data_IF_841543523346
#
_entry.id   IF_841543523346
#
_cell.length_a   1.000
_cell.length_b   1.000
_cell.length_c   1.000
_cell.angle_alpha   90.00
_cell.angle_beta   90.00
_cell.angle_gamma   90.00
#
_symmetry.space_group_name_H-M   'P 1'
#
loop_
_entity.id
_entity.type
_entity.pdbx_description
1 polymer ?
#
# COMPACT_ATOMS: atom_id res chain seq x y z
N UNK A 1 15.37 -13.32 -3.97
CA UNK A 1 14.82 -12.20 -4.21
C UNK A 1 13.76 -11.39 -3.22
N UNK A 2 12.50 -12.36 -4.03
CA UNK A 2 11.44 -12.62 -3.83
C UNK A 2 10.94 -12.38 -2.23
N UNK A 3 11.96 -12.92 -1.49
CA UNK A 3 11.12 -12.89 0.15
C UNK A 3 11.44 -11.46 0.48
N UNK A 4 12.34 -10.35 -0.32
CA UNK A 4 12.42 -8.98 -0.04
C UNK A 4 11.43 -8.37 -0.39
N UNK A 5 11.03 -8.20 -2.33
CA UNK A 5 9.70 -8.13 -2.80
C UNK A 5 8.61 -8.04 -1.52
N UNK A 6 8.25 -9.40 -0.98
CA UNK A 6 7.27 -9.65 -0.27
C UNK A 6 7.46 -8.94 1.20
N UNK A 7 8.75 -9.25 1.82
CA UNK A 7 8.81 -7.98 2.73
C UNK A 7 8.61 -6.55 2.65
N UNK A 8 8.94 -5.71 1.28
CA UNK A 8 8.53 -4.63 1.06
C UNK A 8 6.93 -4.18 1.08
N UNK A 9 6.41 -5.22 0.67
CA UNK A 9 5.12 -5.37 -0.11
C UNK A 9 4.21 -5.62 1.66
N UNK A 10 4.82 -6.33 2.73
CA UNK A 10 3.98 -6.34 3.67
C UNK A 10 4.18 -4.58 4.19
N UNK A 11 5.34 -4.29 4.18
CA UNK A 11 5.31 -3.23 5.19
C UNK A 11 4.92 -2.11 3.96
N UNK A 12 4.26 -2.20 3.13
CA UNK A 12 3.32 -0.95 2.18
C UNK A 12 2.19 -1.03 2.66
N UNK A 13 1.98 -2.35 2.96
CA UNK A 13 0.20 -2.61 2.96
C UNK A 13 0.34 -2.37 4.90
N UNK A 14 1.45 -2.31 6.11
CA UNK A 14 1.48 -1.86 6.91
C UNK A 14 1.10 -0.14 6.98
N UNK A 15 1.82 0.33 5.71
CA UNK A 15 1.53 1.72 5.70
C UNK A 15 -0.30 1.77 5.34
N UNK A 16 -0.58 1.22 3.97
CA UNK A 16 -1.78 1.89 3.71
C UNK A 16 -3.04 1.49 4.40
N UNK A 17 -2.93 0.33 5.51
CA UNK A 17 -3.77 0.30 6.67
C UNK A 17 -3.75 1.50 7.04
N UNK A 18 -2.49 1.85 7.98
CA UNK A 18 -2.54 3.29 8.53
C UNK A 18 -3.01 4.46 8.45
N UNK A 19 -2.97 4.68 6.63
CA UNK A 19 -3.34 5.75 6.20
C UNK A 19 -4.96 5.61 6.00
N UNK A 20 -5.74 4.08 5.44
CA UNK A 20 -7.02 4.04 5.82
C UNK A 20 -7.39 3.92 7.38
N UNK A 21 -6.87 3.61 8.47
CA UNK A 21 -7.59 3.90 9.66
C UNK A 21 -7.69 5.57 9.98
N UNK A 22 -6.62 6.50 9.22
CA UNK A 22 -6.38 7.63 9.49
C UNK A 22 -7.85 8.51 8.93
N UNK A 23 -8.19 7.87 7.31
CA UNK A 23 -9.39 8.48 6.94
C UNK A 23 -10.82 7.92 7.34
N UNK A 24 -10.65 6.62 7.63
CA UNK A 24 -11.97 6.17 8.60
C UNK A 24 -11.84 6.97 9.93
N UNK A 25 -10.84 7.32 10.74
CA UNK A 25 -10.86 8.40 11.38
C UNK A 25 -11.92 9.83 11.64
N UNK A 26 -10.63 10.44 10.54
CA UNK A 26 -11.28 11.69 10.16
C UNK A 26 -13.01 12.08 9.33
N UNK A 27 -13.46 10.66 8.92
CA UNK A 27 -15.03 10.76 8.19
C UNK A 27 -15.61 10.71 9.51
N UNK A 28 -15.43 10.48 10.39
CA UNK A 28 -15.98 10.29 11.73
C UNK A 28 -16.26 11.79 13.04
N UNK A 29 -15.26 12.56 12.37
CA UNK A 29 -14.76 14.12 12.93
C UNK A 29 -16.22 14.86 12.80
N UNK A 30 -16.86 15.68 13.27
CA UNK A 30 -17.85 16.69 13.08
C UNK A 30 -17.48 17.72 12.33
N UNK A 31 -16.20 17.72 12.18
CA UNK A 31 -15.24 19.09 11.63
C UNK A 31 -14.10 18.76 10.50
N UNK A 32 -14.12 17.44 10.20
CA UNK A 32 -13.15 17.24 9.10
C UNK A 32 -13.08 17.65 7.92
N UNK A 33 -11.72 18.29 8.02
CA UNK A 33 -10.80 18.81 6.76
C UNK A 33 -10.87 17.85 5.44
N UNK A 34 -11.66 18.15 4.33
CA UNK A 34 -11.63 17.83 2.73
C UNK A 34 -10.66 17.81 2.30
N UNK A 35 -10.13 18.63 2.65
CA UNK A 35 -8.50 18.46 2.01
C UNK A 35 -7.68 17.79 2.46
N UNK A 36 -7.81 17.87 4.02
CA UNK A 36 -7.24 15.97 4.24
C UNK A 36 -7.46 14.90 4.17
N UNK A 37 -8.92 14.87 3.57
CA UNK A 37 -8.94 13.77 3.17
C UNK A 37 -8.61 13.69 1.57
N UNK A 38 -8.65 14.41 0.63
CA UNK A 38 -8.16 14.56 -0.58
C UNK A 38 -6.66 13.71 -0.57
N UNK A 39 -5.75 14.13 0.50
CA UNK A 39 -4.55 14.46 0.93
C UNK A 39 -4.38 12.66 1.17
N UNK A 40 -4.96 11.92 2.15
CA UNK A 40 -5.22 10.51 2.63
C UNK A 40 -5.35 9.26 1.38
N UNK A 41 -6.43 10.04 0.42
CA UNK A 41 -6.76 9.24 -0.63
C UNK A 41 -5.98 9.28 -1.44
N UNK A 42 -5.24 10.48 -2.22
CA UNK A 42 -3.82 10.38 -3.19
C UNK A 42 -2.74 9.75 -2.23
N UNK A 43 -2.71 9.30 -1.10
CA UNK A 43 -1.28 8.58 -0.21
C UNK A 43 -2.13 7.24 -0.42
N UNK A 44 -2.81 6.81 -0.03
CA UNK A 44 -3.55 5.52 -0.09
C UNK A 44 -3.65 5.08 -1.78
N UNK A 45 -3.74 5.59 -2.63
CA UNK A 45 -3.54 5.15 -4.72
C UNK A 45 -2.16 4.96 -4.40
N UNK A 46 -1.27 6.17 -3.83
CA UNK A 46 0.04 5.59 -4.11
C UNK A 46 0.70 4.38 -3.60
N UNK A 47 -0.02 4.20 -2.35
CA UNK A 47 0.40 2.69 -1.76
C UNK A 47 -0.28 1.51 -2.07
N UNK A 48 -1.29 1.53 -2.70
CA UNK A 48 -1.78 0.52 -3.47
C UNK A 48 -1.08 0.33 -4.77
N UNK A 49 -0.71 1.21 -5.67
CA UNK A 49 0.25 0.99 -6.45
C UNK A 49 1.46 0.68 -6.27
N UNK A 50 2.08 0.82 -5.17
CA UNK A 50 3.41 0.44 -4.71
C UNK A 50 3.23 -1.06 -4.21
N UNK A 51 2.48 -1.18 -3.94
CA UNK A 51 1.96 -3.08 -2.80
C UNK A 51 1.86 -3.71 -4.33
N UNK A 52 0.82 -3.11 -5.58
CA UNK A 52 0.68 -4.17 -6.76
C UNK A 52 2.50 -3.96 -7.53
N UNK A 53 3.18 -2.93 -7.31
CA UNK A 53 4.33 -3.61 -8.07
C UNK A 53 5.32 -4.16 -7.65
N UNK A 54 5.44 -4.20 -6.18
CA UNK A 54 6.15 -5.29 -5.57
C UNK A 54 5.71 -6.66 -5.39
N UNK A 55 3.83 -7.45 -5.55
CA UNK A 55 3.80 -8.22 -5.62
C UNK A 55 4.19 -8.88 -6.89
N UNK A 56 3.90 -7.92 -8.31
CA UNK A 56 4.43 -8.48 -9.31
C UNK A 56 6.00 -8.87 -9.69
N UNK A 57 6.80 -8.03 -9.21
CA UNK A 57 8.28 -8.04 -8.79
C UNK A 57 8.24 -9.50 -8.12
N UNK A 58 7.52 -9.66 -7.10
CA UNK A 58 7.54 -11.25 -6.25
C UNK A 58 7.07 -12.58 -7.55
N UNK A 59 6.39 -12.07 -8.19
CA UNK A 59 5.77 -13.31 -9.06
C UNK A 59 6.80 -13.44 -9.83
N UNK A 60 7.13 -12.02 -10.72
CA UNK A 60 8.31 -12.59 -11.73
C UNK A 60 9.39 -13.45 -11.18
N UNK A 61 10.21 -12.93 -9.58
CA UNK A 61 11.04 -13.71 -8.76
C UNK A 61 11.19 -15.09 -8.89
N UNK A 62 9.66 -15.33 -8.47
CA UNK A 62 9.39 -16.80 -8.12
C UNK A 62 8.90 -17.42 -9.75
N UNK A 63 8.69 -16.95 -11.07
CA UNK A 63 8.90 -17.78 -11.82
C UNK A 63 9.97 -17.72 -12.38
N UNK A 64 10.96 -16.72 -12.60
CA UNK A 64 12.61 -16.84 -12.94
C UNK A 64 13.18 -17.91 -12.36
N UNK A 65 13.13 -18.27 -10.93
CA UNK A 65 13.56 -19.30 -9.79
C UNK A 65 13.17 -20.83 -10.27
N UNK A 66 11.71 -21.00 -10.57
CA UNK A 66 11.24 -21.95 -10.73
C UNK A 66 11.59 -22.49 -12.20
N UNK A 67 12.31 -21.73 -13.25
CA UNK A 67 12.79 -22.10 -14.45
C UNK A 67 14.47 -21.90 -14.72
N UNK A 68 14.70 -21.58 -13.65
CA UNK A 68 16.65 -21.84 -13.53
C UNK A 68 16.75 -23.27 -12.82
#
# INVERSE_FOLDING_TARGET
MTDESLNRAEQLLSRLESARAELDRLSTEENASPERALEILSELSELAKAVEEELERARHEAEGDAQS
#
